data_IF_665242342126
#
_entry.id   IF_665242342126
#
_cell.length_a   1.000
_cell.length_b   1.000
_cell.length_c   1.000
_cell.angle_alpha   90.00
_cell.angle_beta   90.00
_cell.angle_gamma   90.00
#
_symmetry.space_group_name_H-M   'P 1'
#
loop_
_entity.id
_entity.type
_entity.pdbx_description
1 polymer ?
#
# COMPACT_ATOMS: atom_id res chain seq x y z
N UNK A 1 10.67 -6.25 -70.24
CA UNK A 1 10.45 -6.54 -69.05
C UNK A 1 10.73 -5.62 -68.22
N UNK A 2 10.43 -4.93 -67.46
CA UNK A 2 10.98 -4.13 -66.43
C UNK A 2 11.59 -5.25 -65.11
N UNK A 3 12.75 -5.61 -64.98
CA UNK A 3 13.10 -5.83 -64.36
C UNK A 3 12.78 -5.62 -62.82
N UNK A 4 12.13 -5.75 -61.66
CA UNK A 4 11.85 -5.32 -60.02
C UNK A 4 13.36 -5.49 -59.66
N UNK A 5 14.37 -4.30 -59.44
CA UNK A 5 15.00 -4.41 -58.47
C UNK A 5 14.43 -4.87 -56.95
N UNK A 6 14.84 -6.18 -56.45
CA UNK A 6 14.35 -6.72 -55.41
C UNK A 6 15.81 -5.94 -54.58
N UNK A 7 14.93 -5.41 -53.47
CA UNK A 7 15.61 -4.62 -52.33
C UNK A 7 16.58 -5.57 -51.57
N UNK A 8 18.00 -5.18 -51.12
CA UNK A 8 18.66 -5.49 -50.91
C UNK A 8 18.59 -6.05 -49.59
N UNK A 9 17.71 -5.31 -48.68
CA UNK A 9 17.47 -5.55 -47.56
C UNK A 9 16.88 -6.62 -46.70
N UNK A 10 16.08 -7.40 -47.99
CA UNK A 10 15.20 -8.72 -47.77
C UNK A 10 16.62 -9.80 -47.14
N UNK A 11 17.58 -9.80 -47.90
CA UNK A 11 18.81 -10.87 -48.11
C UNK A 11 19.71 -11.00 -46.89
N UNK A 12 19.68 -9.84 -45.63
CA UNK A 12 19.92 -9.83 -44.54
C UNK A 12 19.16 -10.39 -43.20
N UNK A 13 19.81 -10.45 -42.10
CA UNK A 13 19.12 -11.07 -40.97
C UNK A 13 18.64 -9.79 -40.14
N UNK A 14 17.53 -9.48 -39.81
CA UNK A 14 17.12 -8.49 -38.98
C UNK A 14 17.46 -8.70 -37.10
N UNK A 15 18.46 -7.39 -37.19
CA UNK A 15 18.90 -7.36 -35.58
C UNK A 15 17.93 -7.02 -34.73
N UNK A 16 17.82 -7.16 -33.49
CA UNK A 16 16.94 -6.39 -32.51
C UNK A 16 17.17 -5.31 -31.66
N UNK A 17 18.86 -5.04 -31.52
CA UNK A 17 19.68 -4.12 -31.48
C UNK A 17 20.79 -3.96 -32.49
N UNK A 18 21.53 -2.82 -32.68
CA UNK A 18 22.76 -2.37 -32.81
C UNK A 18 23.49 -1.49 -31.59
N UNK A 19 23.10 -1.54 -31.03
CA UNK A 19 24.39 -1.21 -30.05
C UNK A 19 24.14 -1.74 -28.55
N UNK A 20 25.08 -1.09 -27.79
CA UNK A 20 25.20 -1.97 -26.39
C UNK A 20 24.12 -1.18 -25.64
N UNK A 21 23.38 -0.14 -25.89
CA UNK A 21 22.59 0.52 -24.98
C UNK A 21 20.89 0.48 -25.19
N UNK A 22 20.64 0.15 -26.55
CA UNK A 22 19.78 -0.72 -27.36
C UNK A 22 19.79 -1.87 -26.55
N UNK A 23 20.65 -2.67 -26.69
CA UNK A 23 20.44 -4.08 -26.03
C UNK A 23 20.10 -4.24 -24.46
N UNK A 24 20.83 -3.05 -24.00
CA UNK A 24 20.53 -3.28 -22.21
C UNK A 24 18.41 -2.84 -22.36
N UNK A 25 18.28 -1.78 -22.81
CA UNK A 25 17.14 -1.62 -23.20
C UNK A 25 15.90 -2.70 -22.96
N UNK A 26 16.37 -3.70 -24.15
CA UNK A 26 15.60 -4.64 -24.80
C UNK A 26 15.01 -5.50 -23.49
N UNK A 27 17.01 -5.85 -22.81
CA UNK A 27 16.86 -6.46 -21.95
C UNK A 27 16.03 -6.21 -20.49
N UNK A 28 16.31 -4.86 -20.08
CA UNK A 28 14.83 -4.75 -19.13
C UNK A 28 13.49 -4.35 -19.47
N UNK A 29 13.01 -4.26 -20.82
CA UNK A 29 12.07 -4.61 -21.78
C UNK A 29 11.55 -5.82 -21.45
N UNK A 30 12.30 -7.00 -21.68
CA UNK A 30 12.16 -8.47 -21.07
C UNK A 30 11.99 -8.85 -20.20
N UNK A 31 12.89 -8.79 -19.04
CA UNK A 31 12.27 -8.68 -17.75
C UNK A 31 10.95 -8.45 -16.98
N UNK A 32 10.52 -7.05 -17.64
CA UNK A 32 9.20 -6.47 -17.42
C UNK A 32 7.95 -7.65 -18.19
N UNK A 33 7.93 -8.13 -19.66
CA UNK A 33 7.74 -9.23 -20.17
C UNK A 33 7.44 -10.15 -19.37
N UNK A 34 8.70 -10.62 -19.01
CA UNK A 34 8.70 -12.02 -17.91
C UNK A 34 8.26 -12.23 -16.82
N UNK A 35 8.69 -11.27 -15.85
CA UNK A 35 7.46 -10.81 -14.81
C UNK A 35 5.59 -10.74 -14.86
N UNK A 36 5.15 -10.14 -15.84
CA UNK A 36 3.78 -10.05 -16.01
C UNK A 36 3.15 -11.47 -16.38
N UNK A 37 4.14 -12.02 -17.06
CA UNK A 37 3.47 -13.78 -17.82
C UNK A 37 3.77 -14.38 -16.39
N UNK A 38 4.73 -14.30 -15.53
CA UNK A 38 5.00 -15.26 -14.35
C UNK A 38 3.61 -14.67 -13.52
N UNK A 39 3.80 -13.31 -13.26
CA UNK A 39 2.39 -13.19 -12.18
C UNK A 39 1.00 -13.96 -13.05
N UNK A 40 0.84 -13.55 -14.29
CA UNK A 40 -0.67 -14.09 -14.86
C UNK A 40 -0.41 -15.51 -14.66
N UNK A 41 0.57 -16.19 -14.80
CA UNK A 41 0.78 -17.65 -14.30
C UNK A 41 0.31 -18.06 -13.45
N UNK A 42 0.84 -17.72 -12.17
CA UNK A 42 0.47 -17.53 -10.80
C UNK A 42 -0.47 -17.35 -10.13
N UNK A 43 -1.09 -16.44 -10.72
CA UNK A 43 -2.87 -16.39 -10.73
C UNK A 43 -3.91 -17.17 -11.18
N UNK A 44 -3.18 -17.85 -12.67
CA UNK A 44 -3.65 -18.89 -13.08
C UNK A 44 -4.10 -20.21 -12.32
N UNK A 45 -2.36 -20.52 -11.42
CA UNK A 45 -2.25 -21.77 -10.70
C UNK A 45 -3.34 -21.71 -9.73
N UNK A 46 -3.45 -20.76 -8.74
CA UNK A 46 -3.88 -20.27 -7.69
C UNK A 46 -5.88 -20.07 -8.23
N UNK A 47 -6.34 -19.79 -9.06
CA UNK A 47 -7.36 -20.14 -9.67
C UNK A 47 -7.88 -21.60 -10.06
N UNK A 48 -7.15 -22.26 -10.48
CA UNK A 48 -6.53 -23.92 -10.33
C UNK A 48 -6.63 -25.20 -9.08
N UNK A 49 -6.48 -24.22 -8.11
CA UNK A 49 -6.43 -25.06 -6.76
C UNK A 49 -4.76 -25.38 -6.96
N UNK A 50 -3.68 -25.20 -7.91
CA UNK A 50 -2.43 -26.06 -8.62
C UNK A 50 -1.31 -25.51 -7.07
N UNK A 51 -1.34 -24.58 -6.37
CA UNK A 51 -0.81 -23.86 -5.50
C UNK A 51 -1.60 -23.62 -4.08
N UNK A 52 -0.51 -23.91 -3.11
CA UNK A 52 -1.47 -23.60 -1.54
C UNK A 52 -1.22 -22.05 -1.16
N UNK A 53 -2.44 -21.29 -0.92
CA UNK A 53 -2.04 -20.11 -0.72
C UNK A 53 -1.47 -19.48 -0.11
N UNK A 54 -0.60 -20.11 0.76
CA UNK A 54 0.75 -19.48 1.60
C UNK A 54 2.20 -19.19 0.76
N UNK A 55 2.15 -20.37 -0.02
CA UNK A 55 3.12 -20.56 -1.23
C UNK A 55 3.13 -19.17 -2.30
N UNK A 56 1.36 -19.34 -2.62
CA UNK A 56 0.90 -18.18 -3.35
C UNK A 56 1.41 -16.62 -2.90
N UNK A 57 0.86 -16.89 -1.92
CA UNK A 57 1.13 -15.07 -0.93
C UNK A 57 2.46 -14.30 -0.95
N UNK A 58 3.38 -15.52 -0.71
CA UNK A 58 4.99 -15.55 -0.85
C UNK A 58 5.36 -14.79 -2.18
N UNK A 59 4.99 -15.72 -3.19
CA UNK A 59 5.47 -15.68 -4.72
C UNK A 59 5.06 -14.74 -5.39
N UNK A 60 3.28 -14.12 -4.84
CA UNK A 60 3.05 -13.01 -5.75
C UNK A 60 3.39 -12.05 -4.83
N UNK A 61 3.61 -11.68 -3.78
CA UNK A 61 4.29 -10.36 -3.09
C UNK A 61 5.88 -10.19 -3.56
N UNK A 62 6.39 -11.30 -3.85
CA UNK A 62 8.08 -11.10 -4.28
C UNK A 62 7.35 -10.56 -6.21
N UNK A 63 6.94 -11.44 -6.97
CA UNK A 63 6.82 -10.69 -8.12
C UNK A 63 6.24 -9.55 -8.31
N UNK A 64 5.15 -8.92 -7.64
CA UNK A 64 4.36 -7.54 -7.63
C UNK A 64 6.01 -6.46 -7.05
N UNK A 65 6.91 -6.69 -6.52
CA UNK A 65 8.58 -6.39 -6.02
C UNK A 65 8.90 -6.00 -7.28
N UNK A 66 9.47 -7.34 -7.99
CA UNK A 66 10.03 -7.08 -9.08
C UNK A 66 9.52 -6.34 -10.47
N UNK A 67 7.99 -6.59 -10.39
CA UNK A 67 7.00 -5.91 -11.40
C UNK A 67 7.45 -4.54 -11.34
N UNK A 68 7.58 -3.50 -9.55
CA UNK A 68 7.54 -2.04 -9.64
C UNK A 68 9.70 -1.82 -9.87
N UNK A 69 10.14 -2.98 -9.60
CA UNK A 69 11.46 -2.72 -10.29
C UNK A 69 11.83 -2.73 -11.82
N UNK A 70 11.15 -3.47 -12.52
CA UNK A 70 11.19 -3.64 -13.92
C UNK A 70 10.56 -2.52 -14.57
N UNK A 71 9.18 -2.09 -14.24
CA UNK A 71 8.92 -0.79 -14.67
C UNK A 71 9.54 0.41 -14.44
N UNK A 72 10.23 0.52 -13.65
CA UNK A 72 10.61 1.71 -13.68
C UNK A 72 12.56 1.76 -14.04
N UNK A 73 13.00 0.61 -14.67
CA UNK A 73 14.02 0.11 -15.30
C UNK A 73 13.60 0.40 -17.02
N UNK A 74 12.48 0.25 -17.15
CA UNK A 74 11.50 0.29 -18.83
C UNK A 74 11.26 2.29 -18.87
N UNK A 75 10.89 2.99 -17.89
CA UNK A 75 10.61 3.83 -17.84
C UNK A 75 9.52 4.19 -18.60
N UNK A 76 8.48 3.04 -18.47
CA UNK A 76 7.16 3.85 -19.16
C UNK A 76 6.35 3.73 -17.86
N UNK A 77 5.27 4.88 -18.66
CA UNK A 77 4.35 5.83 -17.80
C UNK A 77 3.66 4.77 -17.42
N UNK A 78 2.84 4.39 -18.31
CA UNK A 78 1.74 3.50 -18.06
C UNK A 78 1.82 2.11 -19.28
N UNK A 79 1.47 1.03 -17.80
CA UNK A 79 1.90 -0.33 -18.24
C UNK A 79 0.53 -0.89 -19.27
N UNK A 80 -0.74 -0.37 -19.25
CA UNK A 80 -1.34 -0.26 -20.18
C UNK A 80 -1.22 -0.35 -21.94
N UNK A 81 -0.31 0.67 -21.91
CA UNK A 81 0.48 0.73 -23.36
C UNK A 81 1.70 -0.09 -23.35
N UNK A 82 2.17 -0.63 -22.55
CA UNK A 82 3.60 -1.54 -22.74
C UNK A 82 2.69 -3.22 -23.29
N UNK A 83 1.57 -3.47 -22.54
CA UNK A 83 0.68 -4.67 -22.65
C UNK A 83 0.24 -4.56 -23.72
N UNK A 84 -0.37 -3.37 -24.43
CA UNK A 84 -1.18 -3.47 -25.99
C UNK A 84 0.10 -3.58 -27.15
N UNK A 85 1.20 -2.78 -26.79
CA UNK A 85 2.14 -2.71 -27.98
C UNK A 85 2.81 -4.06 -27.98
N UNK A 86 2.94 -4.95 -27.23
CA UNK A 86 4.00 -5.92 -26.77
C UNK A 86 2.57 -7.15 -27.01
N UNK A 87 1.32 -6.92 -26.98
CA UNK A 87 -0.18 -7.70 -27.11
C UNK A 87 0.51 -9.47 -25.77
N UNK A 88 0.61 -8.80 -24.10
CA UNK A 88 0.68 -9.54 -23.51
C UNK A 88 -0.52 -9.46 -23.11
N UNK A 89 -1.38 -11.25 -22.83
CA UNK A 89 -2.70 -11.38 -22.32
C UNK A 89 -2.32 -11.62 -21.02
N UNK A 90 -2.62 -10.68 -20.47
CA UNK A 90 -2.36 -10.70 -18.77
C UNK A 90 -3.11 -9.98 -17.68
N UNK A 91 -4.73 -10.73 -18.60
CA UNK A 91 -5.83 -9.93 -17.46
C UNK A 91 -6.13 -9.95 -16.06
N UNK A 92 -5.27 -11.39 -15.63
CA UNK A 92 -5.18 -11.58 -13.77
C UNK A 92 -4.00 -10.85 -13.57
N UNK A 93 -2.45 -10.50 -13.80
CA UNK A 93 -1.76 -9.95 -13.54
C UNK A 93 -2.13 -8.89 -13.54
N UNK A 94 -2.48 -7.68 -14.01
CA UNK A 94 -2.87 -6.48 -14.37
C UNK A 94 -3.87 -6.06 -13.13
N UNK A 95 -5.07 -7.16 -13.17
CA UNK A 95 -5.87 -6.60 -11.38
C UNK A 95 -5.27 -6.87 -10.48
N UNK A 96 -4.15 -7.64 -10.20
CA UNK A 96 -3.30 -8.20 -9.05
C UNK A 96 -2.25 -6.76 -9.24
N UNK A 97 -1.69 -5.86 -9.87
CA UNK A 97 -0.57 -5.20 -10.44
C UNK A 97 -1.69 -3.96 -9.77
N UNK A 98 -3.06 -3.50 -9.96
CA UNK A 98 -3.93 -2.68 -9.51
C UNK A 98 -4.18 -2.61 -7.91
N UNK A 99 -4.16 -4.28 -7.52
CA UNK A 99 -4.49 -3.84 -6.09
C UNK A 99 -3.45 -3.73 -5.33
N UNK A 100 -2.13 -4.18 -5.94
CA UNK A 100 -0.72 -3.87 -5.44
C UNK A 100 -0.44 -4.64 -3.91
N UNK A 101 -1.34 -6.04 -3.94
CA UNK A 101 -1.07 -7.11 -2.89
C UNK A 101 -1.79 -8.43 -3.31
N UNK A 102 -1.66 -9.49 -3.05
CA UNK A 102 -1.92 -10.92 -2.88
C UNK A 102 -3.88 -11.26 -2.77
N UNK A 103 -4.48 -11.96 -3.44
CA UNK A 103 -5.33 -11.57 -3.66
C UNK A 103 -5.90 -13.00 -2.16
N UNK A 104 -4.65 -13.66 -1.77
CA UNK A 104 -5.18 -14.22 -0.55
C UNK A 104 -4.64 -12.89 0.87
N UNK A 105 -4.42 -12.36 0.43
CA UNK A 105 -4.33 -10.84 1.26
C UNK A 105 -5.50 -10.35 1.15
N UNK A 106 -6.66 -10.91 1.15
CA UNK A 106 -7.43 -9.22 1.19
C UNK A 106 -7.32 -9.31 3.20
N UNK A 107 -8.05 -7.90 3.34
CA UNK A 107 -8.31 -7.69 4.70
C UNK A 107 -7.99 -8.38 5.84
N UNK A 108 -6.97 -8.68 6.28
CA UNK A 108 -6.08 -9.28 7.30
C UNK A 108 -7.47 -9.38 8.95
N UNK A 109 -8.64 -9.54 8.68
CA UNK A 109 -10.12 -9.11 9.22
C UNK A 109 -9.64 -9.54 10.56
N UNK A 110 -9.31 -10.44 11.24
CA UNK A 110 -8.54 -10.87 12.33
C UNK A 110 -7.48 -10.02 13.21
N UNK A 111 -6.54 -9.40 12.54
CA UNK A 111 -5.76 -8.25 12.95
C UNK A 111 -6.61 -6.89 12.69
N UNK A 112 -7.73 -6.78 12.06
CA UNK A 112 -8.78 -5.58 11.64
C UNK A 112 -9.67 -5.64 13.26
N UNK A 113 -10.20 -6.75 12.98
CA UNK A 113 -10.84 -6.91 14.23
C UNK A 113 -10.27 -6.37 15.80
N UNK A 114 -8.62 -6.95 16.10
CA UNK A 114 -7.89 -7.02 17.19
C UNK A 114 -7.53 -5.73 16.87
N UNK A 115 -7.01 -4.39 16.02
CA UNK A 115 -7.17 -3.19 15.96
C UNK A 115 -8.24 -2.82 15.97
N UNK A 116 -9.47 -2.79 15.67
CA UNK A 116 -10.78 -2.18 15.75
C UNK A 116 -10.98 -1.98 17.60
N UNK A 117 -10.72 -3.53 18.25
CA UNK A 117 -10.56 -3.13 19.73
C UNK A 117 -9.94 -2.83 20.79
N UNK A 118 -8.34 -2.82 20.13
CA UNK A 118 -7.52 -1.84 20.76
C UNK A 118 -7.46 -0.22 20.87
N UNK A 119 -7.89 0.12 19.39
CA UNK A 119 -8.26 1.79 19.02
C UNK A 119 -9.45 2.04 20.02
N UNK A 120 -10.50 1.09 19.90
CA UNK A 120 -11.99 1.66 21.17
C UNK A 120 -11.41 1.67 22.34
N UNK A 121 -10.91 0.86 22.65
CA UNK A 121 -10.00 0.65 24.55
C UNK A 121 -9.11 1.94 24.21
N UNK A 122 -8.51 2.11 23.61
CA UNK A 122 -7.23 3.37 23.94
C UNK A 122 -7.78 4.39 23.91
N UNK A 123 -9.14 5.02 23.09
CA UNK A 123 -10.10 6.05 23.10
C UNK A 123 -10.35 5.99 24.40
N UNK A 124 -11.19 4.66 24.48
CA UNK A 124 -11.85 5.33 26.09
C UNK A 124 -11.36 5.72 26.88
N UNK A 125 -10.11 4.74 27.27
CA UNK A 125 -8.73 5.25 28.42
C UNK A 125 -8.44 5.85 28.28
N UNK A 126 -7.89 6.70 27.48
CA UNK A 126 -7.36 8.12 27.27
C UNK A 126 -8.38 9.36 27.69
N UNK A 127 -9.46 8.97 27.01
CA UNK A 127 -10.51 9.98 27.37
C UNK A 127 -11.18 9.76 28.94
N UNK A 128 -11.00 8.84 29.38
CA UNK A 128 -10.97 8.59 30.73
C UNK A 128 -10.14 9.30 31.96
N UNK A 129 -8.78 9.03 31.48
CA UNK A 129 -7.43 9.89 32.28
C UNK A 129 -7.60 11.39 31.62
N UNK A 130 -8.07 11.84 31.06
CA UNK A 130 -8.23 13.38 30.95
C UNK A 130 -9.69 13.63 32.06
N UNK A 131 -10.73 12.90 31.85
CA UNK A 131 -11.80 13.42 32.22
C UNK A 131 -11.69 13.10 34.40
N UNK A 132 -10.74 12.14 34.87
CA UNK A 132 -9.96 12.05 36.09
C UNK A 132 -9.22 12.84 35.92
N UNK A 133 -8.77 14.15 35.70
CA UNK A 133 -7.63 15.03 35.89
C UNK A 133 -6.50 15.05 35.64
N UNK A 134 -5.99 13.51 34.94
CA UNK A 134 -4.39 12.94 34.48
C UNK A 134 -4.14 14.70 33.41
N UNK A 135 -3.13 15.32 33.71
CA UNK A 135 -2.25 16.59 32.92
C UNK A 135 -0.99 16.00 33.01
N UNK A 136 -0.54 15.38 33.74
CA UNK A 136 1.22 14.76 33.07
C UNK A 136 1.32 14.33 32.09
N UNK A 137 2.05 14.70 31.09
CA UNK A 137 2.65 14.83 29.83
C UNK A 137 3.31 12.65 30.13
N UNK A 138 4.10 12.21 30.76
CA UNK A 138 4.44 11.16 30.75
C UNK A 138 3.26 9.95 31.10
N UNK A 139 2.21 10.58 31.42
CA UNK A 139 0.97 9.37 32.15
C UNK A 139 -0.02 9.27 31.02
N UNK A 140 0.37 10.72 29.92
CA UNK A 140 -0.89 10.63 28.75
C UNK A 140 -0.22 9.89 27.82
N UNK A 141 0.85 10.24 27.53
CA UNK A 141 1.83 10.16 25.74
C UNK A 141 1.62 8.38 25.79
N UNK A 142 2.17 8.04 26.42
CA UNK A 142 2.31 6.49 25.94
C UNK A 142 0.72 6.07 25.49
N UNK A 143 -0.61 6.08 25.92
CA UNK A 143 -1.62 5.33 25.52
C UNK A 143 -2.05 6.26 24.22
N UNK A 144 -1.58 7.73 24.09
CA UNK A 144 -1.94 8.49 22.82
C UNK A 144 -0.90 7.77 21.88
N UNK A 145 0.28 7.21 22.16
CA UNK A 145 0.87 7.10 21.23
C UNK A 145 0.86 5.60 20.67
N UNK A 146 0.22 5.07 21.64
CA UNK A 146 -0.59 3.29 20.87
C UNK A 146 -1.20 3.54 20.24
N UNK A 147 -2.38 4.59 20.47
CA UNK A 147 -3.56 5.57 20.06
C UNK A 147 -3.07 5.62 18.51
N UNK A 148 -2.24 6.66 18.25
CA UNK A 148 -1.74 7.47 16.52
C UNK A 148 -0.99 5.66 16.72
N UNK A 149 -0.02 5.07 16.86
CA UNK A 149 0.65 3.91 15.76
C UNK A 149 -0.28 3.31 15.64
N UNK A 150 -1.29 2.34 16.28
CA UNK A 150 -2.68 1.66 15.92
C UNK A 150 -3.37 2.27 14.90
N UNK A 151 -3.93 3.23 14.98
CA UNK A 151 -4.72 3.98 13.60
C UNK A 151 -3.42 4.66 12.43
N UNK A 152 -2.74 4.32 12.42
CA UNK A 152 -1.71 4.19 11.18
C UNK A 152 -1.32 3.43 10.48
N UNK A 153 -1.20 1.95 11.20
CA UNK A 153 -1.38 0.67 10.77
C UNK A 153 -2.69 -0.37 10.52
N UNK A 154 -3.52 0.69 10.83
CA UNK A 154 -4.83 0.07 10.11
C UNK A 154 -4.89 0.59 8.65
N UNK A 155 -4.90 -0.72 7.93
CA UNK A 155 -4.89 -0.08 6.50
C UNK A 155 -6.13 0.28 5.87
N UNK A 156 -7.21 -0.04 6.71
CA UNK A 156 -8.64 0.07 5.99
C UNK A 156 -9.07 1.28 6.37
N UNK A 157 -8.35 2.17 7.34
CA UNK A 157 -8.54 3.54 7.38
C UNK A 157 -8.08 4.43 6.10
N UNK A 158 -8.84 5.52 5.74
CA UNK A 158 -7.70 6.01 4.43
C UNK A 158 -6.99 7.34 4.98
N UNK A 159 -6.14 7.48 4.72
CA UNK A 159 -4.81 8.38 5.12
C UNK A 159 -5.04 9.51 5.30
N UNK A 160 -6.39 10.23 5.20
CA UNK A 160 -6.59 11.76 5.18
C UNK A 160 -7.82 11.35 6.43
N UNK A 161 -7.63 10.41 6.68
CA UNK A 161 -9.50 10.01 7.89
C UNK A 161 -9.46 11.31 9.00
N UNK A 162 -10.57 12.33 9.22
CA UNK A 162 -10.13 13.18 10.00
C UNK A 162 -9.74 12.73 11.31
N UNK A 163 -10.10 11.61 12.14
CA UNK A 163 -9.82 10.98 13.08
C UNK A 163 -8.54 10.80 13.26
N UNK A 164 -7.44 10.58 12.22
CA UNK A 164 -6.21 9.85 11.95
C UNK A 164 -5.70 11.10 12.44
N UNK A 165 -5.93 12.51 11.56
CA UNK A 165 -5.51 13.70 11.78
C UNK A 165 -5.42 14.54 12.84
N UNK A 166 -6.73 14.26 13.68
CA UNK A 166 -6.92 14.83 15.06
C UNK A 166 -6.04 14.21 15.96
N UNK A 167 -5.51 13.06 16.21
CA UNK A 167 -4.76 12.14 17.36
C UNK A 167 -3.41 12.38 16.98
N UNK A 168 -2.97 12.26 15.91
CA UNK A 168 -1.64 12.80 15.42
C UNK A 168 -1.07 14.14 15.75
N UNK A 169 -2.19 15.37 15.39
CA UNK A 169 -2.02 16.37 15.68
C UNK A 169 -1.48 16.88 17.32
N UNK A 170 -2.80 16.05 18.07
CA UNK A 170 -2.21 15.89 19.84
C UNK A 170 -1.14 15.24 20.31
N UNK A 171 -0.98 14.23 19.73
CA UNK A 171 0.20 13.28 19.94
C UNK A 171 1.86 14.21 19.14
N UNK A 172 1.74 14.93 18.14
CA UNK A 172 2.87 15.65 17.87
C UNK A 172 2.90 16.54 18.81
N UNK A 173 2.40 17.04 19.01
CA UNK A 173 2.04 18.28 20.29
C UNK A 173 2.54 17.75 21.60
N UNK A 174 1.77 16.48 22.08
CA UNK A 174 2.40 16.24 23.33
C UNK A 174 4.30 15.74 23.44
N UNK A 175 4.73 14.95 21.86
CA UNK A 175 5.45 14.43 21.70
C UNK A 175 6.84 15.96 21.96
N UNK A 176 6.37 17.24 21.56
CA UNK A 176 7.04 18.03 22.07
C UNK A 176 7.17 18.76 23.21
N UNK A 177 6.76 18.23 24.41
CA UNK A 177 6.50 18.35 25.50
C UNK A 177 7.69 18.18 26.44
N UNK A 178 8.29 18.08 27.42
CA UNK A 178 8.95 17.30 28.59
C UNK A 178 7.79 16.58 29.73
N UNK A 179 8.73 15.19 29.81
CA UNK A 179 7.71 13.94 30.59
C UNK A 179 6.72 14.81 32.14
N UNK A 180 7.84 15.73 32.25
CA UNK A 180 7.33 16.16 33.57
C UNK A 180 6.25 17.35 33.45
N UNK A 181 5.70 17.87 31.71
CA UNK A 181 5.21 18.79 32.00
C UNK A 181 3.56 18.58 32.04
N UNK A 182 2.88 19.21 32.66
CA UNK A 182 1.41 18.93 32.61
C UNK A 182 0.60 20.15 31.29
N UNK A 183 -0.30 19.42 30.75
CA UNK A 183 -1.52 20.06 30.06
C UNK A 183 -2.43 21.31 30.89
N UNK A 184 -3.18 22.08 30.56
CA UNK A 184 -3.62 22.99 31.16
C UNK A 184 -5.28 22.38 30.99
N UNK A 185 -5.76 23.02 31.89
CA UNK A 185 -7.34 22.38 31.92
C UNK A 185 -7.60 22.72 30.69
N UNK A 186 -7.73 24.18 29.71
CA UNK A 186 -8.13 24.54 28.88
C UNK A 186 -7.89 23.88 27.87
N UNK A 187 -6.60 22.66 27.46
CA UNK A 187 -6.05 22.12 26.65
C UNK A 187 -6.69 20.57 26.75
N UNK A 188 -6.83 20.51 28.41
CA UNK A 188 -7.68 19.11 28.27
C UNK A 188 -9.09 19.23 28.00
N UNK A 189 -9.65 20.21 28.01
CA UNK A 189 -10.98 20.08 27.58
C UNK A 189 -11.19 20.16 26.18
N UNK A 190 -10.36 21.14 25.44
CA UNK A 190 -10.11 20.87 23.45
C UNK A 190 -9.80 19.71 23.70
N UNK A 191 -8.56 18.82 24.00
CA UNK A 191 -8.28 17.69 23.93
C UNK A 191 -9.11 16.34 23.70
N UNK A 192 -10.16 17.08 24.58
CA UNK A 192 -11.60 15.66 24.94
C UNK A 192 -12.49 16.34 24.12
N UNK A 193 -12.66 17.01 23.86
CA UNK A 193 -13.94 17.63 22.56
C UNK A 193 -13.28 17.10 21.56
N UNK A 194 -11.99 17.05 20.41
CA UNK A 194 -11.44 16.92 19.62
C UNK A 194 -11.92 15.48 19.44
N UNK A 195 -10.87 14.31 20.27
CA UNK A 195 -10.78 13.17 20.20
C UNK A 195 -12.30 12.77 20.69
N UNK A 196 -12.81 12.91 21.41
CA UNK A 196 -14.67 12.65 21.30
C UNK A 196 -14.91 12.76 20.03
N UNK A 197 -15.30 13.41 19.48
CA UNK A 197 -15.19 14.13 18.01
C UNK A 197 -14.47 12.77 16.85
N UNK A 198 -13.17 12.74 17.07
CA UNK A 198 -12.53 11.67 16.24
C UNK A 198 -13.18 10.25 16.68
N UNK A 199 -13.60 10.27 17.76
CA UNK A 199 -13.88 8.81 17.91
C UNK A 199 -15.30 8.37 17.85
N UNK A 200 -15.93 9.28 17.72
CA UNK A 200 -17.72 9.34 17.35
C UNK A 200 -17.61 9.19 15.98
N UNK A 201 -16.58 9.72 14.80
CA UNK A 201 -16.49 9.41 13.21
C UNK A 201 -15.97 8.68 12.96
N UNK A 202 -14.67 7.95 13.98
CA UNK A 202 -14.51 6.53 13.68
C UNK A 202 -15.48 5.56 13.83
N UNK A 203 -16.15 5.32 14.51
CA UNK A 203 -17.32 4.72 15.17
C UNK A 203 -18.61 4.48 13.98
N UNK A 204 -18.61 6.00 13.71
CA UNK A 204 -19.42 6.27 12.31
C UNK A 204 -18.45 5.23 10.83
N UNK A 205 -17.59 5.57 10.69
CA UNK A 205 -16.49 4.57 10.06
C UNK A 205 -17.06 3.29 9.77
N UNK A 206 -16.62 2.73 11.13
CA UNK A 206 -17.27 1.01 11.36
C UNK A 206 -18.53 1.04 10.91
N UNK A 207 -19.58 1.25 11.28
CA UNK A 207 -20.67 1.16 10.68
C UNK A 207 -21.27 1.42 9.15
N UNK A 208 -20.42 2.37 8.60
CA UNK A 208 -20.33 2.64 7.28
C UNK A 208 -19.80 1.09 6.13
N UNK A 209 -18.73 1.19 6.72
CA UNK A 209 -17.89 -0.24 6.09
C UNK A 209 -18.75 -1.80 6.32
#
# INVERSE_FOLDING_TARGET
MIGEEVNPDFFQEVRLYENSAERERLDNMSELYAVLNALECLEKMLSRDCIPPKEYTAECSKLLVQYKVALRLVQCADIDEFVRKYRIECPAALERIREDRPITVRDDKGNTLKCIAEIVEMFITFLDQLKLNVRAVDELFPTLGELNASMSAMSSLPDNFDSKLKVKAWHDRLKGMSASAEISDEEARQMIFELETAYNSFTRFLHSS
#
